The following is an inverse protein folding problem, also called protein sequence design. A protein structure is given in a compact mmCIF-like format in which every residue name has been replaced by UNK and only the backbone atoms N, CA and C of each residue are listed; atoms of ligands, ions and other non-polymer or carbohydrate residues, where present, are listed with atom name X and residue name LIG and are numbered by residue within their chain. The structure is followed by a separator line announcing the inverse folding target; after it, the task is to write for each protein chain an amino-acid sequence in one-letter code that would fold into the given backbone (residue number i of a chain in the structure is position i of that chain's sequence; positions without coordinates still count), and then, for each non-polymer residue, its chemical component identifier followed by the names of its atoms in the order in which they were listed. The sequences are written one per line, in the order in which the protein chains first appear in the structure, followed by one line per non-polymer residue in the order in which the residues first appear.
data_IF_996435985890
#
_entry.id   IF_996435985890
#
_cell.length_a   1.000
_cell.length_b   1.000
_cell.length_c   1.000
_cell.angle_alpha   90.00
_cell.angle_beta   90.00
_cell.angle_gamma   90.00
#
_symmetry.space_group_name_H-M   'P 1'
#
loop_
_entity.id
_entity.type
_entity.pdbx_description
1 polymer ?
#
# COMPACT_ATOMS: atom_id res chain seq x y z
N UNK A 1 8.34 5.19 1.72
CA UNK A 1 6.75 5.45 0.83
C UNK A 1 5.46 5.70 1.33
N UNK A 2 5.18 4.43 2.57
CA UNK A 2 3.78 4.77 2.65
C UNK A 2 3.29 5.45 3.52
N UNK A 3 4.38 6.44 4.15
CA UNK A 3 3.28 7.59 4.73
C UNK A 3 3.40 8.93 3.96
N UNK A 4 3.88 8.70 2.56
CA UNK A 4 3.94 9.68 1.70
C UNK A 4 2.11 9.17 1.19
N UNK A 5 1.81 7.50 0.67
CA UNK A 5 0.79 7.19 0.44
C UNK A 5 -0.83 7.79 1.68
N UNK A 6 -0.08 7.44 2.50
CA UNK A 6 -0.88 8.44 3.78
C UNK A 6 -1.50 9.32 3.89
N UNK A 7 -0.19 10.13 3.99
CA UNK A 7 -0.37 11.89 3.84
C UNK A 7 -0.70 12.89 3.10
N UNK A 8 -0.76 11.92 1.36
CA UNK A 8 -0.68 12.40 0.01
C UNK A 8 -1.74 12.17 -0.87
N UNK A 9 -2.00 10.66 -0.68
CA UNK A 9 -2.84 10.22 -1.41
C UNK A 9 -4.52 9.93 -0.64
N UNK A 10 -4.14 9.02 0.59
CA UNK A 10 -5.52 9.08 1.23
C UNK A 10 -5.88 10.51 1.44
N UNK A 11 -5.56 11.17 2.32
CA UNK A 11 -5.81 12.58 2.44
C UNK A 11 -6.74 13.67 1.25
N UNK A 12 -6.39 12.88 0.00
CA UNK A 12 -7.00 13.97 -1.27
C UNK A 12 -7.51 13.04 -1.82
N UNK A 13 -7.65 12.01 -1.44
CA UNK A 13 -8.56 10.84 -2.87
C UNK A 13 -9.83 10.19 -1.54
N UNK A 14 -9.98 10.20 -0.34
CA UNK A 14 -9.89 9.02 0.64
C UNK A 14 -9.57 7.99 0.38
N UNK A 15 -9.96 6.64 1.53
CA UNK A 15 -9.91 5.75 1.97
C UNK A 15 -10.12 4.78 0.77
N UNK A 16 -9.37 4.11 0.46
CA UNK A 16 -9.62 2.96 -0.54
C UNK A 16 -10.22 1.69 -0.03
N UNK A 17 -11.03 0.98 -0.35
CA UNK A 17 -11.63 -0.60 0.31
C UNK A 17 -10.03 -1.50 -0.31
N UNK A 18 -9.53 -1.28 -1.15
CA UNK A 18 -8.57 -2.42 -1.20
C UNK A 18 -7.14 -1.36 -1.84
N UNK A 19 -6.30 -2.44 -0.91
CA UNK A 19 -4.83 -2.14 -1.26
C UNK A 19 -4.20 -3.06 -2.01
N UNK A 20 -3.28 -3.01 -2.88
CA UNK A 20 -2.30 -3.86 -3.31
C UNK A 20 -0.85 -3.37 -3.44
N UNK A 21 -0.05 -3.84 -2.45
CA UNK A 21 1.65 -3.98 -2.44
C UNK A 21 2.17 -4.62 -2.45
N UNK A 22 3.36 -4.68 -2.46
CA UNK A 22 4.64 -5.84 -2.10
C UNK A 22 5.02 -6.06 -0.90
N UNK A 23 5.98 -7.49 -0.98
CA UNK A 23 6.62 -7.12 0.44
C UNK A 23 7.65 -6.82 0.81
N UNK A 24 7.34 -5.02 0.56
CA UNK A 24 8.70 -4.08 1.11
C UNK A 24 8.57 -4.35 2.25
N UNK A 25 9.51 -4.18 3.26
CA UNK A 25 9.44 -4.14 4.81
C UNK A 25 8.64 -3.56 5.46
N UNK A 26 8.69 -2.02 4.51
CA UNK A 26 7.76 -0.38 4.86
C UNK A 26 6.13 -0.44 5.13
N UNK A 27 5.68 -1.77 4.32
CA UNK A 27 4.44 -2.02 3.82
C UNK A 27 4.19 -2.93 4.97
N UNK A 28 5.16 -3.65 5.52
CA UNK A 28 4.53 -4.53 6.61
C UNK A 28 4.63 -4.49 8.07
N UNK A 29 5.23 -2.83 8.27
CA UNK A 29 5.22 -2.88 9.48
C UNK A 29 4.26 -2.74 10.03
N UNK A 30 4.42 -2.84 11.85
CA UNK A 30 2.79 -3.40 12.46
C UNK A 30 1.70 -1.94 12.37
N UNK A 31 2.77 -0.42 12.58
CA UNK A 31 1.96 0.72 12.54
C UNK A 31 1.14 0.47 10.94
N UNK A 32 2.24 0.59 9.84
CA UNK A 32 1.10 0.67 8.55
C UNK A 32 -0.66 -0.53 8.39
N UNK A 33 0.38 -1.62 9.14
CA UNK A 33 -0.98 -2.63 8.92
C UNK A 33 -2.41 -2.28 10.43
N UNK A 34 -2.05 -1.31 11.02
CA UNK A 34 -2.99 -1.03 12.23
C UNK A 34 -3.67 0.19 11.53
N UNK A 35 -2.91 0.99 10.56
CA UNK A 35 -3.44 1.86 9.79
C UNK A 35 -4.62 1.69 8.50
N UNK A 36 -4.56 0.25 8.08
CA UNK A 36 -5.10 -0.35 7.26
C UNK A 36 -6.32 -0.90 8.13
N UNK A 37 -6.02 -1.54 9.05
CA UNK A 37 -7.25 -2.37 9.84
C UNK A 37 -7.85 -0.78 10.27
N UNK A 38 -7.95 0.18 10.75
CA UNK A 38 -8.44 1.48 11.53
C UNK A 38 -9.08 1.93 10.51
N UNK A 39 -8.57 2.16 9.47
CA UNK A 39 -9.13 3.01 8.01
C UNK A 39 -9.71 2.00 7.51
N UNK A 40 -10.02 0.37 7.59
CA UNK A 40 -11.40 -0.42 6.81
C UNK A 40 -10.49 -0.84 5.47
N UNK A 41 -9.27 -0.24 5.26
CA UNK A 41 -8.34 -0.76 4.02
C UNK A 41 -8.17 -2.38 3.98
N UNK A 42 -8.58 -3.10 3.07
CA UNK A 42 -8.07 -4.61 2.62
C UNK A 42 -6.96 -4.45 2.14
N UNK A 43 -6.09 -4.96 2.93
CA UNK A 43 -4.25 -5.12 2.10
C UNK A 43 -4.28 -6.32 1.61
N UNK A 44 -3.95 -6.16 0.36
CA UNK A 44 -3.54 -8.02 -0.67
C UNK A 44 -2.31 -7.87 -0.78
N UNK A 45 -1.46 -8.81 -0.65
CA UNK A 45 -0.23 -8.73 -0.77
C UNK A 45 0.21 -9.41 -2.39
N UNK A 46 1.05 -9.21 -3.56
CA UNK A 46 1.37 -9.86 -4.03
C UNK A 46 2.27 -10.71 -4.40
N UNK A 47 2.68 -11.87 -4.85
CA UNK A 47 3.42 -12.89 -4.87
C UNK A 47 4.75 -12.37 -5.73
N UNK A 48 5.96 -12.61 -4.79
CA UNK A 48 7.01 -11.82 -5.85
C UNK A 48 7.05 -12.67 -6.83
N UNK A 49 6.62 -11.66 -8.58
CA UNK A 49 7.17 -12.07 -9.79
C UNK A 49 8.54 -11.88 -9.84
N UNK A 50 9.53 -12.92 -9.31
CA UNK A 50 11.09 -12.59 -10.22
C UNK A 50 10.73 -11.82 -11.34
N UNK A 51 10.57 -10.57 -11.58
CA UNK A 51 11.23 -9.84 -12.53
C UNK A 51 12.79 -8.91 -12.01
N UNK A 52 13.28 -9.75 -12.74
CA UNK A 52 14.74 -9.07 -12.47
C UNK A 52 15.07 -7.56 -13.13
N UNK A 53 14.26 -6.70 -12.38
CA UNK A 53 14.83 -5.45 -12.26
C UNK A 53 14.84 -4.74 -10.54
N UNK A 54 15.74 -5.23 -10.50
CA UNK A 54 15.93 -4.22 -8.99
C UNK A 54 16.73 -3.04 -8.88
N UNK A 55 15.44 -1.81 -8.51
CA UNK A 55 16.04 -0.62 -8.26
C UNK A 55 15.00 0.02 -8.63
N UNK A 56 14.50 1.24 -7.90
CA UNK A 56 13.78 2.09 -7.32
C UNK A 56 12.88 2.44 -8.38
N UNK A 57 11.52 1.43 -7.79
CA UNK A 57 10.16 1.76 -7.66
C UNK A 57 9.23 1.06 -6.93
N UNK A 58 8.85 1.20 -5.90
CA UNK A 58 7.38 0.18 -4.67
C UNK A 58 6.62 0.33 -5.56
N UNK A 59 6.26 -0.65 -5.88
CA UNK A 59 4.73 -0.54 -6.91
C UNK A 59 3.69 -1.17 -6.01
N UNK A 60 2.88 -0.13 -5.50
CA UNK A 60 1.43 0.03 -4.69
C UNK A 60 0.66 0.28 -5.81
N UNK A 61 -0.50 -0.31 -6.39
CA UNK A 61 -1.71 -0.38 -6.40
C UNK A 61 -3.05 0.02 -5.32
N UNK A 62 -3.49 1.63 -6.11
CA UNK A 62 -4.91 1.75 -4.96
C UNK A 62 -6.22 1.72 -6.09
N UNK A 63 -6.48 0.64 -5.41
CA UNK A 63 -8.02 0.85 -6.25
C UNK A 63 -9.29 1.60 -5.25
N UNK A 64 -9.64 3.02 -5.54
CA UNK A 64 -10.66 3.86 -4.92
C UNK A 64 -12.22 3.39 -5.21
N UNK A 65 -12.79 2.64 -4.71
CA UNK A 65 -14.08 3.05 -5.24
C UNK A 65 -15.26 3.90 -4.40
N UNK A 66 -16.24 4.60 -5.34
CA UNK A 66 -17.13 5.81 -4.48
C UNK A 66 -18.04 4.92 -4.54
#
# INVERSE_FOLDING_TARGET
YWKYLVSQVLTRFGVPGELYSDQGHEFESRVFRECCRLLGIHKTRTTPLRLQSDGIVERFNVTIVH
#
